data_IF_904060472936
#
_entry.id   IF_904060472936
#
_cell.length_a   1.000
_cell.length_b   1.000
_cell.length_c   1.000
_cell.angle_alpha   90.00
_cell.angle_beta   90.00
_cell.angle_gamma   90.00
#
_symmetry.space_group_name_H-M   'P 1'
#
loop_
_entity.id
_entity.type
_entity.pdbx_description
1 polymer ?
#
# COMPACT_ATOMS: atom_id res chain seq x y z
N UNK A 1 -28.44 -5.89 7.07
CA UNK A 1 -27.43 -6.44 8.53
C UNK A 1 -25.88 -6.57 8.41
N UNK A 2 -25.08 -6.03 8.62
CA UNK A 2 -23.73 -5.99 8.06
C UNK A 2 -23.26 -7.62 8.36
N UNK A 3 -22.50 -8.44 7.06
CA UNK A 3 -22.26 -9.75 7.21
C UNK A 3 -20.73 -9.86 8.21
N UNK A 4 -20.39 -11.01 8.80
CA UNK A 4 -19.05 -10.93 8.85
C UNK A 4 -17.95 -10.61 8.17
N UNK A 5 -18.50 -11.26 6.88
CA UNK A 5 -17.82 -10.85 5.73
C UNK A 5 -17.58 -9.64 5.39
N UNK A 6 -18.34 -8.61 5.41
CA UNK A 6 -18.47 -7.14 5.45
C UNK A 6 -17.51 -6.31 6.16
N UNK A 7 -17.40 -6.92 7.12
CA UNK A 7 -17.27 -6.55 8.69
C UNK A 7 -15.37 -6.64 8.49
N UNK A 8 -14.75 -7.75 8.21
CA UNK A 8 -13.77 -8.42 7.95
C UNK A 8 -13.05 -7.65 6.85
N UNK A 9 -13.68 -7.52 5.32
CA UNK A 9 -13.33 -6.70 4.53
C UNK A 9 -13.15 -5.56 4.42
N UNK A 10 -13.93 -4.82 5.48
CA UNK A 10 -13.52 -3.56 6.19
C UNK A 10 -11.94 -3.42 6.44
N UNK A 11 -12.09 -4.13 8.12
CA UNK A 11 -11.12 -4.40 8.44
C UNK A 11 -9.90 -4.35 7.98
N UNK A 12 -9.59 -5.08 6.73
CA UNK A 12 -8.57 -5.47 5.80
C UNK A 12 -8.24 -4.37 5.06
N UNK A 13 -8.82 -3.82 4.71
CA UNK A 13 -9.02 -2.60 3.78
C UNK A 13 -8.20 -1.48 5.13
N UNK A 14 -8.85 -1.25 6.08
CA UNK A 14 -8.32 -0.12 6.87
C UNK A 14 -7.10 -0.62 7.53
N UNK A 15 -6.70 -2.21 7.47
CA UNK A 15 -5.26 -2.29 7.74
C UNK A 15 -4.32 -2.27 7.05
N UNK A 16 -4.66 -2.52 5.04
CA UNK A 16 -3.70 -2.13 4.45
C UNK A 16 -3.29 -1.05 4.43
N UNK A 17 -4.41 -0.16 4.23
CA UNK A 17 -4.17 1.35 4.42
C UNK A 17 -3.03 1.63 4.97
N UNK A 18 -2.98 1.39 6.71
CA UNK A 18 -2.18 1.76 7.53
C UNK A 18 -0.85 1.42 7.39
N UNK A 19 -0.94 -0.18 6.74
CA UNK A 19 0.40 -0.70 6.53
C UNK A 19 1.42 0.29 5.59
N UNK A 20 0.57 0.66 4.51
CA UNK A 20 0.68 1.48 3.42
C UNK A 20 0.76 2.63 3.59
N UNK A 21 0.76 3.33 4.48
CA UNK A 21 1.02 4.80 5.68
C UNK A 21 2.47 4.29 6.00
N UNK A 22 2.36 3.48 7.21
CA UNK A 22 4.23 3.09 7.33
C UNK A 22 5.32 2.83 6.48
N UNK A 23 4.90 2.37 5.15
CA UNK A 23 6.07 1.87 4.27
C UNK A 23 6.15 3.57 4.00
N UNK A 24 5.34 4.38 3.21
CA UNK A 24 5.56 5.77 2.73
C UNK A 24 6.40 6.62 3.79
N UNK A 25 5.81 6.32 5.22
CA UNK A 25 6.88 7.28 6.38
C UNK A 25 7.87 6.54 6.39
N UNK A 26 8.43 5.50 6.68
CA UNK A 26 9.75 4.94 6.57
C UNK A 26 10.69 5.03 5.37
N UNK A 27 10.08 5.24 4.20
CA UNK A 27 10.33 5.91 2.42
C UNK A 27 11.12 7.24 2.67
N UNK A 28 9.81 7.99 3.53
CA UNK A 28 10.22 9.61 3.69
C UNK A 28 11.51 9.49 5.12
N UNK A 29 11.58 8.84 5.48
CA UNK A 29 12.57 8.98 6.72
C UNK A 29 13.51 8.39 6.01
N UNK A 30 13.97 7.54 5.18
CA UNK A 30 15.10 7.20 4.69
C UNK A 30 15.84 8.00 3.93
N UNK A 31 14.94 8.98 3.33
CA UNK A 31 15.70 9.64 2.15
C UNK A 31 16.14 11.14 3.05
N UNK A 32 15.60 11.16 4.35
CA UNK A 32 16.05 12.41 4.66
C UNK A 32 17.05 12.48 5.49
N UNK A 33 17.27 11.15 5.54
CA UNK A 33 18.99 10.37 6.41
C UNK A 33 19.47 10.39 5.49
N UNK A 34 19.20 10.01 4.21
CA UNK A 34 20.56 10.30 3.17
C UNK A 34 20.67 12.19 2.65
N UNK A 35 19.88 12.91 3.30
CA UNK A 35 20.52 14.27 2.97
C UNK A 35 20.04 14.86 1.42
N UNK A 36 18.82 14.19 1.63
CA UNK A 36 18.07 15.06 0.22
C UNK A 36 19.18 14.32 -1.03
N UNK A 37 19.85 13.77 -1.19
CA UNK A 37 19.93 13.06 -2.41
C UNK A 37 18.78 12.12 -2.30
N UNK A 38 17.94 12.43 -3.41
CA UNK A 38 16.98 11.57 -3.67
C UNK A 38 17.69 10.87 -4.77
N UNK A 39 18.14 9.66 -4.28
CA UNK A 39 18.84 8.71 -5.15
C UNK A 39 18.21 8.98 -6.32
N UNK A 40 18.53 9.07 -7.78
CA UNK A 40 17.64 8.78 -8.98
C UNK A 40 18.09 6.98 -9.70
N UNK A 41 17.52 6.40 -9.08
CA UNK A 41 17.96 4.87 -8.94
C UNK A 41 18.04 3.91 -9.85
N UNK A 42 17.70 4.59 -11.68
CA UNK A 42 17.44 4.06 -12.78
C UNK A 42 18.80 4.61 -13.13
N UNK A 43 20.05 4.03 -12.98
CA UNK A 43 21.31 4.34 -13.26
C UNK A 43 21.22 2.66 -14.45
N UNK A 44 21.52 3.35 -15.41
CA UNK A 44 21.20 2.31 -16.74
C UNK A 44 21.94 1.42 -16.39
N UNK A 45 22.74 0.45 -15.16
CA UNK A 45 23.35 -0.55 -15.05
C UNK A 45 22.36 -1.66 -13.98
N UNK A 46 21.45 -0.34 -13.31
CA UNK A 46 20.00 -1.83 -12.19
C UNK A 46 21.26 -1.67 -10.71
N UNK A 47 22.50 -0.27 -10.52
CA UNK A 47 23.09 -0.65 -9.32
C UNK A 47 22.32 -0.54 -7.76
N UNK A 48 22.58 -1.09 -6.73
CA UNK A 48 21.75 -1.72 -5.54
C UNK A 48 21.88 -0.05 -4.92
N UNK A 49 22.98 0.83 -4.96
CA UNK A 49 23.75 1.98 -4.08
C UNK A 49 22.26 2.74 -3.52
N UNK A 50 21.48 2.40 -4.62
CA UNK A 50 20.21 3.53 -4.39
C UNK A 50 18.38 3.32 -4.32
N UNK A 51 18.72 1.64 -4.73
CA UNK A 51 17.14 0.69 -5.03
C UNK A 51 16.80 0.86 -3.47
N UNK A 52 15.04 1.32 -3.45
CA UNK A 52 14.52 0.81 -2.18
C UNK A 52 14.11 -0.46 -2.76
N UNK A 53 13.91 -1.49 -1.97
CA UNK A 53 13.28 -2.70 -1.90
C UNK A 53 12.13 -2.32 -1.32
N UNK A 54 10.39 -2.56 -1.97
CA UNK A 54 9.54 -2.72 -1.34
C UNK A 54 8.63 -3.89 -1.03
N UNK A 55 8.94 -4.25 0.22
CA UNK A 55 7.93 -5.61 0.30
C UNK A 55 6.63 -5.55 0.10
N UNK A 56 5.66 -5.66 -0.96
CA UNK A 56 4.45 -5.61 -0.82
C UNK A 56 3.58 -6.77 0.34
N UNK A 57 3.41 -6.63 1.25
CA UNK A 57 2.35 -7.45 1.92
C UNK A 57 1.45 -8.38 1.22
N UNK A 58 1.27 -9.29 1.00
CA UNK A 58 0.21 -9.62 0.30
C UNK A 58 -1.02 -10.57 1.07
N UNK A 59 -2.19 -10.30 1.52
CA UNK A 59 -3.12 -10.88 2.30
C UNK A 59 -4.04 -12.06 1.97
N UNK A 60 -4.05 -13.04 2.42
CA UNK A 60 -4.33 -14.10 2.25
C UNK A 60 -4.99 -14.95 3.15
N UNK A 61 -6.12 -14.85 3.11
CA UNK A 61 -7.07 -15.95 4.06
C UNK A 61 -7.02 -15.13 5.63
N UNK A 62 -7.13 -14.10 5.74
CA UNK A 62 -6.66 -12.91 7.09
C UNK A 62 -5.47 -13.00 8.05
N UNK A 63 -4.06 -13.27 7.00
CA UNK A 63 -2.80 -12.93 7.65
C UNK A 63 -2.56 -12.30 6.03
N UNK A 64 -0.74 -11.53 6.95
CA UNK A 64 -0.21 -11.20 5.99
C UNK A 64 0.61 -12.58 5.57
N UNK A 65 0.53 -13.04 4.43
CA UNK A 65 1.76 -13.94 3.42
C UNK A 65 2.98 -13.00 3.49
N UNK A 66 4.05 -13.69 3.94
CA UNK A 66 5.47 -13.68 3.02
C UNK A 66 5.96 -14.23 1.88
N UNK A 67 4.64 -14.00 1.34
CA UNK A 67 5.16 -14.31 -0.17
C UNK A 67 4.53 -13.33 -1.22
N UNK A 68 4.55 -11.77 -0.43
CA UNK A 68 4.23 -11.01 -0.92
C UNK A 68 5.08 -10.56 -2.31
N UNK A 69 5.03 -9.16 -3.43
CA UNK A 69 5.81 -8.92 -3.94
C UNK A 69 6.69 -8.44 -4.04
N UNK A 70 8.59 -8.57 -4.16
CA UNK A 70 9.50 -7.94 -3.72
C UNK A 70 10.08 -7.11 -5.59
N UNK A 71 9.66 -5.76 -4.95
CA UNK A 71 9.97 -4.83 -6.51
C UNK A 71 11.79 -4.16 -6.17
N UNK A 72 12.20 -4.68 -7.16
CA UNK A 72 14.07 -3.90 -7.23
C UNK A 72 13.78 -2.99 -7.62
N UNK A 73 14.37 -1.67 -7.53
CA UNK A 73 15.52 -1.00 -7.68
C UNK A 73 14.41 0.42 -8.80
N UNK A 74 13.37 0.98 -8.09
CA UNK A 74 11.82 1.47 -8.20
C UNK A 74 12.49 3.31 -8.14
N UNK A 75 12.51 4.01 -8.89
CA UNK A 75 13.09 5.11 -8.37
C UNK A 75 12.01 5.77 -6.96
N UNK A 76 12.69 6.58 -6.03
CA UNK A 76 11.41 6.80 -5.41
C UNK A 76 10.38 7.74 -4.93
N UNK A 77 10.39 8.32 -6.04
CA UNK A 77 9.22 8.97 -6.70
C UNK A 77 8.57 8.63 -6.93
N UNK A 78 8.58 6.95 -8.06
CA UNK A 78 7.96 6.31 -8.88
C UNK A 78 6.98 5.37 -7.57
N UNK A 79 8.35 4.86 -6.68
CA UNK A 79 7.55 4.39 -5.63
C UNK A 79 6.01 5.25 -4.64
N UNK A 80 6.52 6.03 -4.65
CA UNK A 80 6.10 7.54 -3.65
C UNK A 80 4.56 7.42 -4.54
N UNK A 81 4.74 7.94 -5.55
CA UNK A 81 3.24 7.48 -6.43
C UNK A 81 2.47 6.11 -6.49
N UNK A 82 3.10 5.01 -6.87
CA UNK A 82 2.54 3.83 -6.65
C UNK A 82 2.16 3.86 -5.17
N UNK A 83 2.44 4.28 -4.22
CA UNK A 83 1.74 3.90 -2.35
C UNK A 83 1.01 4.80 -2.55
N UNK A 84 1.20 5.89 -2.96
CA UNK A 84 0.02 7.17 -2.69
C UNK A 84 -1.57 6.93 -3.68
N UNK A 85 -1.32 6.23 -4.75
CA UNK A 85 -2.29 5.86 -5.71
C UNK A 85 -3.23 4.47 -4.97
N UNK A 86 -2.53 3.81 -4.54
CA UNK A 86 -2.68 2.50 -3.61
C UNK A 86 -3.52 2.57 -2.75
N UNK A 87 -3.49 3.61 -1.67
CA UNK A 87 -3.85 4.27 -0.62
C UNK A 87 -4.92 4.94 -1.36
N UNK A 88 -5.21 5.86 -2.39
CA UNK A 88 -6.38 6.36 -3.03
C UNK A 88 -7.69 5.54 -3.31
N UNK A 89 -7.39 4.68 -3.99
CA UNK A 89 -8.23 3.33 -4.28
C UNK A 89 -8.46 2.54 -3.04
N UNK A 90 -7.57 2.04 -2.18
CA UNK A 90 -8.04 1.79 -1.00
C UNK A 90 -9.18 2.42 -0.32
N UNK A 91 -9.08 4.02 -0.03
CA UNK A 91 -10.02 4.58 0.33
C UNK A 91 -11.05 4.59 -0.41
N UNK A 92 -11.18 4.97 -1.60
CA UNK A 92 -12.32 4.59 -2.78
C UNK A 92 -12.85 3.03 -2.21
N UNK A 93 -12.50 1.81 -2.12
CA UNK A 93 -13.02 0.84 -2.05
C UNK A 93 -13.77 0.60 -0.43
N UNK A 94 -13.10 1.49 0.54
CA UNK A 94 -13.64 1.23 2.11
C UNK A 94 -15.02 2.59 2.06
N UNK A 95 -14.61 3.63 0.51
CA UNK A 95 -15.87 3.95 0.72
C UNK A 95 -17.00 3.83 0.22
N UNK A 96 -17.06 2.59 -0.89
CA UNK A 96 -17.97 2.15 -2.02
C UNK A 96 -18.69 1.39 -0.95
N UNK A 97 -17.82 0.44 0.26
CA UNK A 97 -18.20 -0.48 1.08
C UNK A 97 -18.90 -0.22 1.98
N UNK A 98 -18.50 0.80 2.40
CA UNK A 98 -19.37 1.77 3.79
C UNK A 98 -20.61 1.93 2.92
N UNK A 99 -20.70 2.56 2.13
CA UNK A 99 -21.57 3.26 1.49
C UNK A 99 -22.92 2.23 1.29
N UNK A 100 -22.67 1.46 0.73
CA UNK A 100 -23.01 -0.15 0.18
C UNK A 100 -23.72 -0.97 1.62
N UNK A 101 -22.64 -0.71 2.91
CA UNK A 101 -23.84 -1.24 3.97
C UNK A 101 -24.34 -0.23 4.60
N UNK A 102 -23.84 1.27 4.37
CA UNK A 102 -25.31 2.14 4.93
C UNK A 102 -26.50 2.17 4.12
N UNK A 103 -26.59 1.81 3.18
CA UNK A 103 -27.37 1.85 2.28
C UNK A 103 -28.81 0.38 1.79
N UNK A 104 -28.30 -0.67 2.56
CA UNK A 104 -28.41 -1.68 2.46
C UNK A 104 -28.66 -1.88 1.40
N UNK A 105 -28.74 -3.48 0.97
CA UNK A 105 -28.89 -4.15 0.03
C UNK A 105 -30.17 -3.87 -0.38
N UNK A 106 -30.13 -2.95 -1.04
CA UNK A 106 -31.66 -2.60 -2.13
C UNK A 106 -31.87 -3.56 -3.19
N UNK A 107 -31.29 -5.05 -2.90
CA UNK A 107 -31.40 -5.51 -4.40
C UNK A 107 -32.51 -6.88 -3.73
N UNK A 108 -33.63 -6.84 -3.54
CA UNK A 108 -34.75 -7.83 -3.39
C UNK A 108 -35.23 -7.70 -5.30
#
# INVERSE_FOLDING_TARGET
MISKEDARLLYNLHSQIETTQTIISDLEEFVKQQGEKVPDIIDKNYNTYGSISIDIPYFESGKFSKRGARVYNISYNAAMRVLKNHIRNLKKQVKALSDRLEKGDNND
#
